data_IF_513768683953
#
_entry.id   IF_513768683953
#
_cell.length_a   1.000
_cell.length_b   1.000
_cell.length_c   1.000
_cell.angle_alpha   90.00
_cell.angle_beta   90.00
_cell.angle_gamma   90.00
#
_symmetry.space_group_name_H-M   'P 1'
#
loop_
_entity.id
_entity.type
_entity.pdbx_description
1 polymer ?
#
# COMPACT_ATOMS: atom_id res chain seq x y z
N UNK A 1 22.58 -5.62 -1.84
CA UNK A 1 21.89 -7.17 -1.15
C UNK A 1 21.19 -7.28 -2.42
N UNK A 2 21.52 -7.71 -3.11
CA UNK A 2 20.23 -8.57 -4.44
C UNK A 2 18.64 -8.77 -3.94
N UNK A 3 17.95 -8.23 -4.59
CA UNK A 3 16.30 -8.86 -4.16
C UNK A 3 16.22 -10.10 -4.59
N UNK A 4 15.95 -11.08 -3.97
CA UNK A 4 15.71 -12.99 -4.21
C UNK A 4 14.70 -12.69 -5.07
N UNK A 5 14.88 -13.98 -6.09
CA UNK A 5 14.01 -14.48 -6.71
C UNK A 5 13.55 -15.35 -6.24
N UNK A 6 13.70 -15.99 -4.99
CA UNK A 6 13.44 -17.19 -4.49
C UNK A 6 12.02 -16.76 -3.05
N UNK A 7 10.96 -17.61 -2.96
CA UNK A 7 10.30 -17.73 -2.19
C UNK A 7 10.83 -17.08 -0.88
N UNK A 8 9.74 -16.23 -0.26
CA UNK A 8 10.37 -16.08 1.00
C UNK A 8 9.55 -15.50 2.14
N UNK A 9 9.71 -15.03 3.28
CA UNK A 9 8.59 -14.96 4.27
C UNK A 9 9.37 -13.33 4.17
N UNK A 10 8.34 -12.52 3.84
CA UNK A 10 8.44 -10.80 4.24
C UNK A 10 7.64 -10.42 5.98
N UNK A 11 8.88 -10.09 6.70
CA UNK A 11 8.24 -9.91 8.35
C UNK A 11 7.80 -8.73 8.48
N UNK A 12 6.67 -8.65 9.08
CA UNK A 12 6.05 -7.39 9.47
C UNK A 12 7.14 -6.36 10.30
N UNK A 13 7.61 -7.45 11.28
CA UNK A 13 8.26 -6.47 12.42
C UNK A 13 9.38 -6.26 11.78
N UNK A 14 10.34 -7.08 10.80
CA UNK A 14 11.15 -6.17 10.43
C UNK A 14 11.04 -5.36 9.41
N UNK A 15 10.08 -5.27 8.76
CA UNK A 15 9.56 -3.97 7.57
C UNK A 15 9.11 -2.75 8.87
N UNK A 16 8.44 -3.08 9.66
CA UNK A 16 8.33 -1.73 10.74
C UNK A 16 9.56 -1.36 11.02
N UNK A 17 10.66 -1.89 11.46
CA UNK A 17 11.63 -1.57 11.87
C UNK A 17 12.70 -0.82 11.22
N UNK A 18 12.00 -0.69 9.67
CA UNK A 18 13.04 0.48 8.74
C UNK A 18 11.75 1.77 8.87
N UNK A 19 11.02 2.17 9.50
CA UNK A 19 10.15 2.83 9.47
C UNK A 19 10.36 3.78 10.94
N UNK A 20 10.56 5.17 10.55
CA UNK A 20 11.12 5.99 9.55
C UNK A 20 12.15 5.88 9.16
N UNK A 21 12.13 5.81 7.69
CA UNK A 21 13.35 5.99 7.03
C UNK A 21 14.28 6.76 7.38
N UNK A 22 15.64 7.00 6.18
CA UNK A 22 17.01 8.16 6.73
C UNK A 22 16.15 9.15 6.43
N UNK A 23 14.90 9.33 5.78
CA UNK A 23 14.85 11.09 5.60
C UNK A 23 13.09 10.91 6.15
N UNK A 24 13.18 10.51 7.44
CA UNK A 24 11.75 10.41 7.26
C UNK A 24 10.62 9.79 7.28
N UNK A 25 10.97 9.23 6.19
CA UNK A 25 10.14 8.24 5.53
C UNK A 25 8.72 7.26 6.23
N UNK A 26 7.29 7.73 5.80
CA UNK A 26 7.04 6.45 6.48
C UNK A 26 6.28 5.16 5.98
N UNK A 27 7.23 4.90 5.12
CA UNK A 27 6.84 3.44 3.99
C UNK A 27 8.46 3.54 3.88
N UNK A 28 8.38 2.07 3.54
CA UNK A 28 9.96 1.36 3.35
C UNK A 28 8.66 0.01 2.20
N UNK A 29 10.09 0.33 1.14
CA UNK A 29 9.89 -0.48 -0.04
C UNK A 29 10.22 -2.09 0.35
N UNK A 30 9.64 -3.56 0.49
CA UNK A 30 10.54 -4.45 0.98
C UNK A 30 10.91 -5.70 0.30
N UNK A 31 9.59 -5.16 -1.19
CA UNK A 31 10.12 -6.50 -2.38
C UNK A 31 10.06 -5.63 -3.83
N UNK A 32 11.06 -6.22 -4.78
CA UNK A 32 10.68 -5.53 -5.77
C UNK A 32 11.02 -6.32 -6.74
N UNK A 33 9.98 -7.25 -8.00
CA UNK A 33 10.39 -8.26 -9.00
C UNK A 33 9.38 -7.67 -10.29
N UNK A 34 10.41 -7.27 -11.22
CA UNK A 34 9.37 -6.45 -12.50
C UNK A 34 8.75 -5.62 -11.75
N UNK A 35 7.72 -5.26 -12.51
CA UNK A 35 6.84 -3.97 -11.90
C UNK A 35 5.96 -4.09 -10.65
N UNK A 36 6.48 -5.47 -9.99
CA UNK A 36 5.49 -5.94 -8.61
C UNK A 36 6.79 -5.07 -7.59
N UNK A 37 5.67 -4.18 -6.67
CA UNK A 37 6.18 -3.34 -5.76
C UNK A 37 5.71 -3.56 -4.52
N UNK A 38 6.17 -4.13 -3.34
CA UNK A 38 5.63 -4.24 -2.00
C UNK A 38 6.36 -3.23 -0.91
N UNK A 39 5.56 -2.76 0.06
CA UNK A 39 6.16 -1.68 0.43
C UNK A 39 5.29 -1.57 2.15
N UNK A 40 5.51 -1.49 2.91
CA UNK A 40 4.90 -1.50 4.68
C UNK A 40 4.95 0.22 4.16
N UNK A 41 3.83 0.76 4.84
CA UNK A 41 3.17 1.81 4.85
C UNK A 41 2.08 2.29 6.03
N UNK A 42 3.18 3.65 7.16
CA UNK A 42 2.60 4.10 8.23
C UNK A 42 2.77 5.35 8.24
N UNK A 43 1.51 5.71 7.33
CA UNK A 43 1.21 6.95 7.33
C UNK A 43 0.48 7.82 8.49
N UNK A 44 0.90 8.84 8.66
CA UNK A 44 0.81 9.77 10.47
C UNK A 44 -0.54 10.61 9.52
N UNK A 45 -0.59 10.99 8.62
CA UNK A 45 -1.64 12.17 7.98
C UNK A 45 -2.66 11.56 6.71
N UNK A 46 -3.75 11.68 6.88
CA UNK A 46 -4.71 11.83 5.19
C UNK A 46 -4.20 12.70 4.64
N UNK A 47 -3.73 11.82 3.51
CA UNK A 47 -3.26 12.68 1.86
C UNK A 47 -4.06 12.32 0.77
N UNK A 48 -3.82 12.76 0.04
CA UNK A 48 -4.46 12.46 -1.34
C UNK A 48 -3.22 11.56 -1.93
N UNK A 49 -3.62 10.73 -2.17
CA UNK A 49 -2.77 9.76 -3.09
C UNK A 49 -2.38 10.12 -4.82
N UNK A 50 -1.22 10.35 -5.18
CA UNK A 50 -1.11 10.39 -6.57
C UNK A 50 -1.51 9.30 -7.33
N UNK A 51 -2.54 9.61 -8.58
CA UNK A 51 -2.66 8.11 -9.24
C UNK A 51 -1.47 7.31 -9.65
N UNK A 52 -1.49 6.30 -9.78
CA UNK A 52 -0.74 5.23 -9.75
C UNK A 52 -0.87 4.54 -11.36
N UNK A 53 0.04 4.41 -11.97
CA UNK A 53 -0.12 3.46 -13.72
C UNK A 53 -0.55 1.98 -13.69
N UNK A 54 -0.71 1.54 -12.57
CA UNK A 54 -0.34 -0.38 -12.17
C UNK A 54 -1.41 -0.01 -10.97
N UNK A 55 -2.46 -0.81 -10.82
CA UNK A 55 -3.16 -1.66 -10.05
C UNK A 55 -2.36 -1.57 -8.66
N UNK A 56 -3.64 -1.17 -7.99
CA UNK A 56 -2.97 -1.44 -6.51
C UNK A 56 -3.76 -2.41 -5.61
N UNK A 57 -2.96 -2.60 -4.69
CA UNK A 57 -3.89 -3.36 -3.85
C UNK A 57 -3.51 -2.80 -2.20
N UNK A 58 -3.86 -2.72 -1.04
CA UNK A 58 -3.75 -2.49 -0.24
C UNK A 58 -4.08 -3.89 1.03
N UNK A 59 -3.21 -3.85 1.58
CA UNK A 59 -3.91 -4.95 2.83
C UNK A 59 -3.74 -4.62 4.27
N UNK A 60 -4.39 -4.05 4.97
CA UNK A 60 -4.92 -3.27 6.23
C UNK A 60 -4.15 -4.23 7.24
N UNK A 61 -3.18 -4.27 7.67
CA UNK A 61 -2.34 -4.41 8.92
C UNK A 61 -3.06 -4.45 10.52
N UNK A 62 -3.44 -3.42 10.44
CA UNK A 62 -4.44 -2.82 11.93
C UNK A 62 -4.49 -2.02 11.57
N UNK A 63 -5.72 -1.24 12.45
CA UNK A 63 -6.00 -0.06 12.48
C UNK A 63 -7.45 0.27 11.67
N UNK A 64 -7.91 1.36 11.27
CA UNK A 64 -9.23 1.71 10.47
C UNK A 64 -9.13 3.08 9.88
N UNK A 65 -9.49 2.94 8.62
CA UNK A 65 -9.89 4.26 7.89
C UNK A 65 -10.58 4.37 7.20
N UNK A 66 -10.81 5.37 6.02
CA UNK A 66 -11.90 5.47 5.16
C UNK A 66 -11.23 5.44 3.67
N UNK A 67 -11.78 4.71 2.69
CA UNK A 67 -11.35 5.04 1.33
C UNK A 67 -12.54 5.46 0.69
N UNK A 68 -11.90 6.86 0.10
CA UNK A 68 -12.26 7.56 -0.94
C UNK A 68 -11.88 7.44 -2.18
N UNK A 69 -12.96 6.83 -3.06
CA UNK A 69 -12.31 6.73 -4.25
C UNK A 69 -13.54 6.92 -5.41
N UNK A 70 -13.48 7.29 -6.65
CA UNK A 70 -14.64 7.02 -7.56
C UNK A 70 -15.89 7.92 -7.03
N UNK A 71 -15.52 8.85 -6.00
CA UNK A 71 -16.67 9.57 -5.54
C UNK A 71 -17.77 8.93 -4.38
N UNK A 72 -16.97 7.94 -3.93
CA UNK A 72 -17.50 7.05 -2.81
C UNK A 72 -16.34 6.83 -1.94
N UNK A 73 -17.44 6.74 -0.40
CA UNK A 73 -16.49 7.08 0.85
C UNK A 73 -16.75 5.11 1.38
N UNK A 74 -15.51 4.49 1.56
CA UNK A 74 -15.91 3.01 1.92
C UNK A 74 -15.05 2.78 3.09
N UNK A 75 -15.35 2.43 4.29
CA UNK A 75 -14.52 1.91 5.76
C UNK A 75 -14.35 1.33 5.71
N UNK A 76 -12.97 0.95 6.43
CA UNK A 76 -11.92 -0.33 6.16
C UNK A 76 -11.68 -0.32 7.33
N UNK A 77 -11.16 -1.72 7.91
CA UNK A 77 -10.13 -2.15 9.57
C UNK A 77 -9.36 -2.98 8.70
N UNK A 78 -8.89 -3.67 10.05
CA UNK A 78 -7.27 -4.79 10.27
C UNK A 78 -8.29 -5.57 9.03
N UNK A 79 -7.28 -6.64 8.56
CA UNK A 79 -7.87 -7.43 7.79
C UNK A 79 -8.70 -7.45 6.48
N UNK A 80 -9.17 -5.92 6.31
CA UNK A 80 -9.86 -5.58 4.71
C UNK A 80 -8.55 -5.26 3.74
N UNK A 81 -9.29 -5.99 2.69
CA UNK A 81 -8.26 -5.67 1.26
C UNK A 81 -8.95 -4.40 0.41
N UNK A 82 -8.14 -3.66 0.08
CA UNK A 82 -8.45 -2.70 -0.61
C UNK A 82 -7.98 -2.94 -2.03
N UNK A 83 -8.85 -2.33 -3.08
CA UNK A 83 -7.98 -2.95 -4.77
C UNK A 83 -8.62 -1.44 -4.99
N UNK A 84 -7.53 -0.81 -6.12
CA UNK A 84 -7.46 0.49 -7.11
C UNK A 84 -7.26 0.43 -8.08
N UNK A 85 -8.01 0.25 -8.90
CA UNK A 85 -7.35 0.13 -10.23
C UNK A 85 -6.48 1.39 -11.05
N UNK A 86 -6.01 1.29 -11.90
CA UNK A 86 -5.24 1.99 -12.46
C UNK A 86 -5.56 3.45 -13.02
N UNK A 87 -4.59 4.51 -12.55
CA UNK A 87 -5.47 5.92 -13.13
C UNK A 87 -6.71 5.94 -12.16
N UNK A 88 -7.39 6.09 -10.81
CA UNK A 88 -8.05 6.06 -10.16
C UNK A 88 -7.68 6.95 -9.38
N UNK A 89 -8.38 8.40 -9.41
CA UNK A 89 -7.75 9.07 -7.73
C UNK A 89 -8.95 8.81 -6.68
N UNK A 90 -7.85 8.72 -5.42
CA UNK A 90 -7.95 8.02 -4.07
C UNK A 90 -7.83 8.65 -2.99
N UNK A 91 -7.70 8.45 -2.46
CA UNK A 91 -7.26 9.39 -0.70
C UNK A 91 -7.86 8.51 0.39
N UNK A 92 -6.64 7.83 1.39
CA UNK A 92 -6.73 7.49 2.54
C UNK A 92 -7.18 8.29 3.32
N UNK A 93 -8.07 8.11 4.54
CA UNK A 93 -8.45 9.22 5.34
C UNK A 93 -9.07 8.99 6.70
N UNK A 94 -9.07 9.78 8.11
CA UNK A 94 -9.51 9.10 8.92
C UNK A 94 -8.80 7.67 9.55
N UNK A 95 -7.85 8.15 9.57
CA UNK A 95 -7.00 6.87 9.67
C UNK A 95 -6.38 7.07 10.89
N UNK A 96 -6.54 5.76 11.94
CA UNK A 96 -6.40 5.30 13.39
C UNK A 96 -5.32 5.25 13.70
N UNK A 97 -4.58 5.74 15.13
CA UNK A 97 -2.82 5.92 15.36
C UNK A 97 -2.41 4.76 14.93
N UNK A 98 -2.77 3.69 14.68
CA UNK A 98 -1.82 2.63 14.91
C UNK A 98 -1.53 2.11 13.42
N UNK A 99 -2.32 2.92 12.65
CA UNK A 99 -2.95 2.28 11.20
C UNK A 99 -1.52 1.81 10.35
N UNK A 100 -1.44 0.55 9.94
CA UNK A 100 -0.58 0.14 8.79
C UNK A 100 -1.19 -0.68 7.92
N UNK A 101 -0.71 -0.61 6.68
CA UNK A 101 -1.16 -1.26 5.73
C UNK A 101 0.11 -1.66 4.68
N UNK A 102 0.36 -3.11 3.83
CA UNK A 102 0.69 -3.46 3.11
C UNK A 102 0.39 -2.70 1.85
N UNK A 103 0.86 -2.09 1.05
CA UNK A 103 1.03 -1.70 -0.17
C UNK A 103 1.72 -2.48 -1.53
N UNK A 104 0.88 -2.82 -2.49
CA UNK A 104 1.06 -3.75 -3.24
C UNK A 104 1.16 -2.69 -4.76
N UNK A 105 1.68 -2.81 -5.57
CA UNK A 105 1.54 -2.38 -6.83
C UNK A 105 2.13 -3.04 -7.45
N UNK A 106 1.07 -3.60 -8.96
CA UNK A 106 1.53 -4.96 -9.52
C UNK A 106 1.03 -4.79 -11.18
N UNK A 107 1.13 -5.41 -11.97
CA UNK A 107 0.77 -5.47 -13.29
C UNK A 107 0.95 -4.42 -14.12
N UNK A 108 0.93 -4.51 -15.24
CA UNK A 108 1.07 -3.44 -16.93
C UNK A 108 0.86 -2.01 -16.20
N UNK A 109 1.58 -1.21 -16.67
CA UNK A 109 0.72 0.45 -16.63
C UNK A 109 -0.36 -0.07 -17.55
N UNK A 110 -1.45 0.82 -17.29
CA UNK A 110 -2.67 0.88 -17.19
C UNK A 110 -3.58 -0.09 -16.68
N UNK A 111 -3.26 -0.73 -15.65
CA UNK A 111 -3.96 -1.33 -14.99
C UNK A 111 -4.07 -3.24 -16.25
N UNK A 112 -4.38 -4.44 -15.39
CA UNK A 112 -4.84 -5.57 -16.12
C UNK A 112 -5.75 -5.47 -17.22
N UNK A 113 -6.24 -6.28 -17.98
CA UNK A 113 -7.28 -6.65 -18.50
C UNK A 113 -8.44 -7.29 -17.79
N UNK A 114 -9.84 -6.38 -17.59
CA UNK A 114 -10.85 -7.30 -16.64
C UNK A 114 -11.08 -8.77 -16.99
N UNK A 115 -11.05 -9.89 -16.00
CA UNK A 115 -11.64 -10.98 -16.12
C UNK A 115 -13.25 -10.93 -16.87
#
# INVERSE_FOLDING_TARGET
MSMSHRSQVIRLAEAQAGIPGPAGEHAVVVFRRGPLNIALSLPVHTRQQTPHAQDEIYFIVRGRGVLFHDGRRDPFQSGDLLFVAAGIEHQIEEISEDFAMWRVFYGPPGGEVPA
#
